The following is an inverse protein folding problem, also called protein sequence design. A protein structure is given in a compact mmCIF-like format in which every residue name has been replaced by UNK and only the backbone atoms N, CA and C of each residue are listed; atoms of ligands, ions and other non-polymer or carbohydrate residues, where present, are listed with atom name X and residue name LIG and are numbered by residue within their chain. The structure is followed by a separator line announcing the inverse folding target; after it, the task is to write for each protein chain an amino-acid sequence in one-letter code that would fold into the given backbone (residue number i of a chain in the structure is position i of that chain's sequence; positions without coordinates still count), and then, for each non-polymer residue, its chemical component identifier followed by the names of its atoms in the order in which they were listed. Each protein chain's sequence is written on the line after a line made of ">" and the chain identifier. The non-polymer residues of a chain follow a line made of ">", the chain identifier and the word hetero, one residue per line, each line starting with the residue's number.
data_IF_410793979256
#
_entry.id   IF_410793979256
#
_cell.length_a   1.000
_cell.length_b   1.000
_cell.length_c   1.000
_cell.angle_alpha   90.00
_cell.angle_beta   90.00
_cell.angle_gamma   90.00
#
_symmetry.space_group_name_H-M   'P 1'
#
loop_
_entity.id
_entity.type
_entity.pdbx_description
1 polymer ?
#
# COMPACT_ATOMS: atom_id res chain seq x y z
N UNK A 1 -29.53 31.91 -35.55
CA UNK A 1 -30.18 32.72 -34.55
C UNK A 1 -30.03 32.39 -33.47
N UNK A 2 -29.22 33.35 -32.51
CA UNK A 2 -28.85 33.68 -31.02
C UNK A 2 -29.82 33.67 -30.29
N UNK A 3 -30.50 33.25 -29.12
CA UNK A 3 -31.69 33.65 -28.32
C UNK A 3 -30.80 33.74 -27.60
N UNK A 4 -31.05 35.00 -26.30
CA UNK A 4 -30.62 34.71 -24.95
C UNK A 4 -31.84 35.11 -24.20
N UNK A 5 -31.77 33.68 -23.33
CA UNK A 5 -32.65 33.20 -22.37
C UNK A 5 -32.24 33.91 -21.48
N UNK A 6 -32.59 35.16 -21.30
CA UNK A 6 -32.29 36.28 -20.17
C UNK A 6 -33.53 36.35 -19.30
N UNK A 7 -33.28 35.77 -18.07
CA UNK A 7 -34.48 35.34 -17.35
C UNK A 7 -34.04 36.35 -15.72
N UNK A 8 -35.11 37.49 -15.19
CA UNK A 8 -34.26 38.11 -14.40
C UNK A 8 -34.03 38.05 -12.68
N UNK A 9 -33.99 36.44 -12.71
CA UNK A 9 -33.25 35.62 -11.81
C UNK A 9 -32.04 35.28 -11.99
N UNK A 10 -31.43 34.89 -13.38
CA UNK A 10 -29.87 34.68 -14.20
C UNK A 10 -29.67 36.05 -14.11
N UNK A 11 -30.11 37.36 -13.80
CA UNK A 11 -29.54 38.53 -14.18
C UNK A 11 -29.10 39.01 -12.55
N UNK A 12 -30.10 38.62 -11.47
CA UNK A 12 -30.05 38.59 -9.99
C UNK A 12 -28.67 37.90 -9.63
N UNK A 13 -28.60 36.56 -10.50
CA UNK A 13 -27.42 35.84 -9.73
C UNK A 13 -26.06 36.33 -10.47
N UNK A 14 -25.86 36.91 -12.05
CA UNK A 14 -25.07 37.61 -12.11
C UNK A 14 -24.35 38.90 -10.98
N UNK A 15 -25.32 39.25 -10.74
CA UNK A 15 -25.06 40.15 -9.89
C UNK A 15 -24.74 40.26 -8.46
N UNK A 16 -25.31 39.39 -7.59
CA UNK A 16 -25.02 39.47 -6.41
C UNK A 16 -23.75 38.29 -6.54
N UNK A 17 -23.25 38.91 -5.60
CA UNK A 17 -21.44 38.94 -5.56
C UNK A 17 -21.56 38.22 -3.76
N UNK A 18 -21.21 36.67 -3.38
CA UNK A 18 -21.44 36.54 -2.30
C UNK A 18 -19.60 36.90 -2.02
N UNK A 19 -19.88 36.79 -0.56
CA UNK A 19 -18.33 37.74 0.15
C UNK A 19 -18.65 36.57 1.55
N UNK A 20 -17.65 36.30 1.80
CA UNK A 20 -17.37 35.86 2.88
C UNK A 20 -16.41 36.44 3.87
N UNK A 21 -16.71 36.58 5.43
CA UNK A 21 -16.57 37.40 6.16
C UNK A 21 -15.32 36.72 7.24
N UNK A 22 -14.02 37.34 6.83
CA UNK A 22 -13.14 36.59 8.27
C UNK A 22 -12.83 37.64 9.19
N UNK A 23 -13.11 37.77 10.22
CA UNK A 23 -12.83 38.91 11.32
C UNK A 23 -13.30 40.46 10.35
N UNK A 24 -12.48 41.04 10.55
CA UNK A 24 -13.53 42.29 9.81
C UNK A 24 -13.44 42.70 8.03
N UNK A 25 -12.70 41.50 8.11
CA UNK A 25 -12.31 41.75 6.00
C UNK A 25 -13.82 40.68 5.57
N UNK A 26 -13.90 41.58 4.46
CA UNK A 26 -15.50 40.85 3.30
C UNK A 26 -14.38 39.84 2.24
N UNK A 27 -13.80 39.15 2.27
CA UNK A 27 -13.57 38.49 1.16
C UNK A 27 -14.40 37.92 0.28
N UNK A 28 -13.89 38.44 -1.48
CA UNK A 28 -15.46 37.89 -2.74
C UNK A 28 -14.88 36.69 -2.97
N UNK A 29 -16.17 35.90 -2.88
CA UNK A 29 -15.88 34.66 -3.59
C UNK A 29 -14.84 33.70 -4.69
N UNK A 30 -14.17 35.23 -5.49
CA UNK A 30 -13.67 34.64 -6.50
C UNK A 30 -12.38 34.71 -6.23
N UNK A 31 -11.57 34.79 -5.06
CA UNK A 31 -10.55 34.88 -3.96
C UNK A 31 -10.20 33.68 -3.75
N UNK A 32 -11.06 32.93 -2.96
CA UNK A 32 -10.80 31.67 -2.89
C UNK A 32 -10.72 30.72 -3.35
N UNK A 33 -9.62 29.49 -3.46
CA UNK A 33 -9.28 28.40 -4.05
C UNK A 33 -10.33 27.45 -3.98
N UNK A 34 -10.38 27.07 -4.98
CA UNK A 34 -11.67 25.69 -5.74
C UNK A 34 -12.17 25.03 -4.72
N UNK A 35 -10.71 24.34 -3.81
CA UNK A 35 -11.16 23.47 -2.28
C UNK A 35 -12.22 24.07 -1.33
N UNK A 36 -11.90 25.48 -1.83
CA UNK A 36 -12.57 26.12 -0.12
C UNK A 36 -13.80 26.76 -0.71
N UNK A 37 -13.94 26.54 -1.71
CA UNK A 37 -15.42 27.23 -2.46
C UNK A 37 -16.24 26.04 -2.65
N UNK A 38 -15.57 24.42 -2.70
CA UNK A 38 -16.10 23.53 -2.84
C UNK A 38 -17.01 23.34 -1.05
N UNK A 39 -15.86 23.36 -0.36
CA UNK A 39 -16.33 23.26 0.77
C UNK A 39 -17.24 24.23 1.25
N UNK A 40 -17.57 25.08 1.22
CA UNK A 40 -18.85 26.27 1.74
C UNK A 40 -19.83 25.70 0.62
N UNK A 41 -20.17 25.26 -0.45
CA UNK A 41 -20.95 24.80 -1.57
C UNK A 41 -21.56 23.09 -0.86
N UNK A 42 -20.96 22.69 -0.41
CA UNK A 42 -21.38 21.44 0.12
C UNK A 42 -22.54 22.24 1.76
N UNK A 43 -21.45 22.75 2.48
CA UNK A 43 -21.86 23.47 3.53
C UNK A 43 -23.38 24.69 3.52
N UNK A 44 -23.59 25.00 2.40
CA UNK A 44 -24.62 25.90 1.74
C UNK A 44 -25.62 24.86 1.23
N UNK A 45 -25.26 23.77 0.71
CA UNK A 45 -26.31 22.57 0.09
C UNK A 45 -27.08 21.87 1.17
N UNK A 46 -25.95 21.66 2.52
CA UNK A 46 -27.23 21.12 3.78
C UNK A 46 -27.85 22.17 4.50
N UNK A 47 -27.44 23.18 4.58
CA UNK A 47 -28.29 24.58 5.36
C UNK A 47 -29.50 24.64 4.04
N UNK A 48 -29.30 24.46 2.80
CA UNK A 48 -30.32 24.63 1.86
C UNK A 48 -31.47 23.42 1.89
N UNK A 49 -30.96 22.79 2.37
CA UNK A 49 -31.88 21.15 2.95
C UNK A 49 -32.30 21.27 3.99
N UNK A 50 -32.03 22.04 5.12
CA UNK A 50 -32.28 21.84 6.17
C UNK A 50 -33.58 22.92 6.64
N UNK A 51 -33.35 23.78 5.76
CA UNK A 51 -34.66 24.91 5.58
C UNK A 51 -35.30 24.90 4.70
N UNK A 52 -35.59 23.83 3.69
CA UNK A 52 -36.67 23.54 3.07
C UNK A 52 -37.89 22.50 3.96
N UNK A 53 -37.71 22.33 4.99
CA UNK A 53 -38.16 21.38 5.75
C UNK A 53 -38.71 21.87 7.59
N UNK A 54 -40.09 22.35 7.86
CA UNK A 54 -40.40 22.26 9.30
C UNK A 54 -39.76 21.61 10.33
N UNK A 55 -39.68 22.48 11.61
CA UNK A 55 -38.53 21.31 12.64
C UNK A 55 -39.03 19.94 12.96
N UNK A 56 -40.99 20.30 13.14
CA UNK A 56 -41.52 19.01 13.39
C UNK A 56 -41.62 18.17 12.59
N UNK A 57 -41.41 18.58 11.07
CA UNK A 57 -41.45 17.50 9.82
C UNK A 57 -40.03 17.09 9.68
N UNK A 58 -39.07 17.54 9.81
CA UNK A 58 -37.38 17.13 9.59
C UNK A 58 -37.32 16.22 10.85
N UNK A 59 -37.68 16.59 12.30
CA UNK A 59 -37.17 15.29 13.28
C UNK A 59 -37.98 14.55 13.48
N UNK A 60 -39.40 14.22 12.83
CA UNK A 60 -40.47 13.25 12.71
C UNK A 60 -39.46 11.93 11.60
N UNK A 61 -38.68 12.50 10.78
CA UNK A 61 -38.15 11.68 9.53
C UNK A 61 -36.46 11.15 9.97
N UNK A 62 -36.63 10.05 9.38
CA UNK A 62 -35.08 9.67 8.95
C UNK A 62 -34.64 10.38 7.63
N UNK A 63 -33.39 11.06 8.01
CA UNK A 63 -32.56 12.09 6.95
C UNK A 63 -31.57 11.48 6.77
N UNK A 64 -30.73 11.28 5.14
CA UNK A 64 -30.10 10.90 4.64
C UNK A 64 -29.41 11.88 3.95
N UNK A 65 -28.28 12.02 4.23
CA UNK A 65 -27.38 12.83 3.71
C UNK A 65 -26.18 12.30 3.36
N UNK A 66 -25.91 11.91 1.74
CA UNK A 66 -25.03 12.05 0.96
C UNK A 66 -24.67 12.90 0.56
N UNK A 67 -22.84 12.92 0.42
CA UNK A 67 -21.79 13.31 0.24
C UNK A 67 -20.89 13.32 -0.96
N UNK A 68 -20.99 13.40 -1.87
CA UNK A 68 -19.97 12.49 -3.38
C UNK A 68 -18.87 13.81 -3.40
N UNK A 69 -17.90 12.03 -3.30
CA UNK A 69 -16.31 12.78 -3.51
C UNK A 69 -16.07 14.12 -3.15
N UNK A 70 -16.13 14.57 -1.89
CA UNK A 70 -15.83 15.77 -1.39
C UNK A 70 -14.48 16.33 -1.43
N UNK A 71 -13.83 15.47 -1.79
CA UNK A 71 -12.29 16.01 -1.82
C UNK A 71 -11.97 16.28 -3.10
N UNK A 72 -13.18 16.68 -3.72
CA UNK A 72 -12.61 17.29 -5.71
C UNK A 72 -12.22 18.42 -5.29
N UNK A 73 -11.68 19.20 -5.88
CA UNK A 73 -10.46 20.44 -6.07
C UNK A 73 -10.10 20.53 -4.28
N UNK A 74 -10.11 19.38 -3.34
CA UNK A 74 -9.65 19.83 -2.20
C UNK A 74 -8.19 19.79 -1.73
N UNK A 75 -7.47 20.71 -1.01
CA UNK A 75 -5.78 20.14 -0.83
C UNK A 75 -5.85 18.86 0.25
N UNK A 76 -4.80 17.87 -0.14
CA UNK A 76 -4.77 16.96 1.15
C UNK A 76 -5.33 17.15 2.37
N UNK A 77 -4.61 18.26 3.00
CA UNK A 77 -4.76 18.72 4.31
C UNK A 77 -5.99 19.30 4.37
N UNK A 78 -6.86 19.51 3.40
CA UNK A 78 -8.34 20.23 3.63
C UNK A 78 -8.99 18.67 3.86
N UNK A 79 -8.94 18.04 3.17
CA UNK A 79 -9.85 16.63 2.86
C UNK A 79 -9.24 15.87 4.44
N UNK A 80 -8.40 16.23 4.71
CA UNK A 80 -8.11 15.65 6.26
C UNK A 80 -9.26 15.97 7.57
N UNK A 81 -9.18 17.03 7.48
CA UNK A 81 -9.40 18.42 8.21
C UNK A 81 -11.28 17.93 7.84
N UNK A 82 -11.54 17.64 6.97
CA UNK A 82 -13.08 18.12 6.52
C UNK A 82 -13.44 16.69 6.85
N UNK A 83 -13.00 15.07 7.00
CA UNK A 83 -13.32 14.40 7.50
C UNK A 83 -13.58 14.26 8.94
N UNK A 84 -12.36 14.86 9.89
CA UNK A 84 -12.58 14.91 10.90
C UNK A 84 -13.70 16.08 11.67
N UNK A 85 -13.91 17.15 10.89
CA UNK A 85 -14.69 17.87 11.72
C UNK A 85 -16.51 17.68 11.27
N UNK A 86 -16.37 17.15 9.73
CA UNK A 86 -17.67 17.03 9.34
C UNK A 86 -19.32 16.66 9.97
N UNK A 87 -18.66 15.76 11.19
CA UNK A 87 -19.78 15.36 11.84
C UNK A 87 -20.28 16.32 13.57
N UNK A 88 -19.50 17.05 13.38
CA UNK A 88 -19.09 17.98 14.44
C UNK A 88 -19.88 19.64 13.81
N UNK A 89 -19.20 19.71 12.70
CA UNK A 89 -20.00 20.66 11.76
C UNK A 89 -21.68 20.39 11.34
N UNK A 90 -22.13 19.14 10.92
CA UNK A 90 -23.18 18.83 10.81
C UNK A 90 -24.02 19.01 11.77
N UNK A 91 -23.61 18.42 13.21
CA UNK A 91 -24.55 18.69 14.84
C UNK A 91 -24.75 20.17 14.75
N UNK A 92 -23.57 20.92 14.79
CA UNK A 92 -23.22 22.42 14.99
C UNK A 92 -24.54 22.88 14.14
N UNK A 93 -24.84 22.56 12.85
CA UNK A 93 -25.91 23.05 11.99
C UNK A 93 -27.33 22.72 11.78
N UNK A 94 -27.42 21.70 12.29
CA UNK A 94 -28.47 20.91 12.64
C UNK A 94 -29.10 21.72 14.59
N UNK A 95 -28.08 21.80 15.27
CA UNK A 95 -28.61 22.52 16.55
C UNK A 95 -28.69 23.93 16.49
N UNK A 96 -27.89 24.41 15.47
CA UNK A 96 -28.40 26.09 15.17
C UNK A 96 -29.83 26.39 14.49
N UNK A 97 -30.50 25.03 13.77
CA UNK A 97 -31.84 24.82 13.24
C UNK A 97 -32.99 24.70 14.24
N UNK A 98 -32.84 23.86 15.77
CA UNK A 98 -33.64 23.49 16.62
C UNK A 98 -33.64 22.09 16.00
N UNK A 99 -32.71 21.38 15.18
CA UNK A 99 -32.87 19.98 13.80
C UNK A 99 -32.28 18.92 15.34
N UNK A 100 -32.76 18.13 14.94
CA UNK A 100 -32.33 16.28 16.12
C UNK A 100 -32.07 15.85 14.71
N UNK A 101 -30.60 15.05 15.47
CA UNK A 101 -29.96 14.01 14.11
C UNK A 101 -30.62 12.63 14.05
N UNK A 102 -31.78 12.76 13.51
CA UNK A 102 -32.04 11.09 12.79
C UNK A 102 -31.68 11.31 11.61
N UNK A 103 -30.36 11.51 11.67
CA UNK A 103 -29.62 11.64 10.22
C UNK A 103 -28.76 10.64 10.20
N UNK A 104 -28.33 9.93 9.12
CA UNK A 104 -27.70 9.10 8.40
C UNK A 104 -26.75 9.84 7.62
N UNK A 105 -25.75 10.15 7.64
CA UNK A 105 -24.57 10.87 6.84
C UNK A 105 -23.69 9.97 5.40
N UNK A 106 -23.89 9.71 4.19
CA UNK A 106 -23.00 8.46 3.41
C UNK A 106 -22.08 9.55 2.81
N UNK A 107 -21.19 9.03 2.77
CA UNK A 107 -19.34 9.49 2.29
C UNK A 107 -18.83 8.93 1.24
N UNK A 108 -18.87 9.26 0.04
CA UNK A 108 -18.01 8.63 -1.02
C UNK A 108 -16.61 9.54 -1.24
N UNK A 109 -15.88 8.40 -1.33
CA UNK A 109 -14.17 8.78 -1.82
C UNK A 109 -13.71 8.16 -2.68
N UNK A 110 -12.55 8.46 -3.30
CA UNK A 110 -11.94 7.72 -3.81
C UNK A 110 -10.42 8.37 -3.27
N UNK A 111 -10.57 9.02 -1.90
CA UNK A 111 -9.44 9.92 -1.34
C UNK A 111 -8.60 9.02 -0.48
N UNK A 112 -6.95 8.30 -0.57
CA UNK A 112 -6.70 7.33 0.69
C UNK A 112 -6.51 8.74 1.50
N UNK A 113 -6.33 10.09 1.26
CA UNK A 113 -6.24 11.31 2.65
C UNK A 113 -7.66 10.99 3.74
N UNK A 114 -8.59 10.64 2.79
CA UNK A 114 -9.86 10.78 3.72
C UNK A 114 -10.10 9.26 4.39
N UNK A 115 -9.67 8.05 3.76
CA UNK A 115 -9.82 7.08 4.43
C UNK A 115 -8.95 6.87 5.59
N UNK A 116 -7.45 7.06 5.38
CA UNK A 116 -6.49 7.00 5.95
C UNK A 116 -7.13 8.41 7.69
N UNK A 117 -8.04 9.71 6.96
CA UNK A 117 -7.65 10.31 8.29
C UNK A 117 -9.00 9.59 9.24
N UNK A 118 -9.78 9.03 8.46
CA UNK A 118 -10.99 8.27 9.04
C UNK A 118 -10.60 6.97 9.95
N UNK A 119 -9.79 6.47 9.49
CA UNK A 119 -9.17 4.99 10.48
C UNK A 119 -8.60 5.61 11.72
N UNK A 120 -7.69 6.80 11.12
CA UNK A 120 -6.76 7.25 12.26
C UNK A 120 -7.37 7.91 13.62
N UNK A 121 -8.57 8.63 13.58
CA UNK A 121 -8.91 9.87 13.94
C UNK A 121 -10.06 8.81 15.02
N UNK A 122 -10.80 8.06 14.27
CA UNK A 122 -11.90 6.90 14.99
C UNK A 122 -10.99 5.93 15.35
N UNK A 123 -9.46 5.69 15.00
CA UNK A 123 -8.96 4.32 15.68
C UNK A 123 -9.99 3.14 15.32
N UNK A 124 -10.95 3.21 14.07
CA UNK A 124 -11.61 1.82 14.24
C UNK A 124 -11.94 2.01 12.46
N UNK A 125 -12.25 0.85 11.77
CA UNK A 125 -12.38 0.42 10.21
C UNK A 125 -13.65 1.04 10.73
N UNK A 126 -15.05 1.04 11.78
CA UNK A 126 -16.07 0.90 11.54
C UNK A 126 -16.82 1.84 10.74
N UNK A 127 -17.78 1.68 10.26
CA UNK A 127 -18.28 3.05 8.88
C UNK A 127 -17.90 2.61 7.80
N UNK A 128 -17.08 1.72 7.40
CA UNK A 128 -16.32 1.99 6.00
C UNK A 128 -17.39 0.43 5.14
N UNK A 129 -17.68 1.00 4.32
CA UNK A 129 -18.48 0.33 3.09
C UNK A 129 -17.20 0.32 1.84
N UNK A 130 -16.36 -0.81 1.32
CA UNK A 130 -15.57 -1.11 0.61
C UNK A 130 -16.29 -1.61 -0.35
N UNK A 131 -16.20 -0.63 -1.95
CA UNK A 131 -16.68 -0.93 -3.11
C UNK A 131 -15.84 -1.58 -3.93
N UNK A 132 -16.32 -2.99 -4.69
CA UNK A 132 -14.88 -3.35 -5.66
C UNK A 132 -16.41 -4.43 -6.41
N UNK A 133 -15.64 -4.85 -7.64
CA UNK A 133 -16.04 -5.29 -8.01
C UNK A 133 -15.74 -6.48 -7.94
N UNK A 134 -16.48 -7.74 -8.35
CA UNK A 134 -15.96 -9.08 -8.29
C UNK A 134 -16.82 -10.33 -9.40
N UNK A 135 -16.43 -10.82 -10.13
CA UNK A 135 -17.07 -11.17 -11.47
C UNK A 135 -18.10 -10.20 -12.30
N UNK A 136 -17.90 -9.10 -12.76
CA UNK A 136 -18.19 -8.45 -13.65
C UNK A 136 -20.07 -7.87 -12.25
N UNK A 137 -19.66 -8.36 -11.12
CA UNK A 137 -20.72 -7.49 -10.27
C UNK A 137 -20.28 -6.44 -9.39
N UNK A 138 -20.98 -5.52 -9.05
CA UNK A 138 -20.47 -4.36 -7.76
C UNK A 138 -20.65 -5.42 -6.43
N UNK A 139 -19.50 -5.25 -5.67
CA UNK A 139 -20.11 -6.20 -4.48
C UNK A 139 -19.89 -4.65 -3.12
N UNK A 140 -20.25 -4.50 -2.30
CA UNK A 140 -20.09 -3.62 -1.17
C UNK A 140 -19.39 -4.79 0.03
N UNK A 141 -18.49 -4.71 0.67
CA UNK A 141 -18.13 -5.22 1.66
C UNK A 141 -17.83 -4.08 3.44
N UNK A 142 -18.30 -4.85 4.08
CA UNK A 142 -18.42 -4.34 5.37
C UNK A 142 -16.90 -4.03 5.72
N UNK A 143 -16.60 -3.77 5.79
CA UNK A 143 -15.17 -3.01 6.91
C UNK A 143 -15.64 -2.73 8.47
N UNK A 144 -15.82 -3.59 8.88
CA UNK A 144 -15.02 -2.91 10.59
C UNK A 144 -14.59 -4.22 11.21
N UNK A 145 -13.92 -3.67 12.38
CA UNK A 145 -12.80 -4.78 13.41
C UNK A 145 -12.90 -5.68 13.57
N UNK A 146 -14.61 -6.39 13.66
CA UNK A 146 -14.89 -7.49 13.44
C UNK A 146 -14.58 -8.33 12.13
N UNK A 147 -14.80 -7.91 10.74
CA UNK A 147 -14.64 -8.25 9.39
C UNK A 147 -12.92 -8.60 9.42
N UNK A 148 -12.31 -7.43 10.06
CA UNK A 148 -10.86 -7.48 9.63
C UNK A 148 -10.27 -8.75 10.71
N UNK A 149 -10.25 -8.64 11.67
CA UNK A 149 -10.26 -9.87 12.87
C UNK A 149 -11.45 -10.33 13.63
N UNK A 150 -12.01 -11.40 13.26
CA UNK A 150 -13.04 -11.62 13.86
C UNK A 150 -13.11 -12.14 15.45
N UNK A 151 -13.64 -12.11 16.40
CA UNK A 151 -13.67 -12.43 17.73
C UNK A 151 -14.21 -14.16 17.43
N UNK A 152 -13.28 -14.68 18.36
CA UNK A 152 -13.94 -16.37 18.13
C UNK A 152 -14.39 -16.46 19.49
N UNK A 153 -15.76 -17.59 19.28
CA UNK A 153 -16.83 -17.73 20.29
C UNK A 153 -15.27 -18.92 21.42
N UNK A 154 -16.24 -18.18 22.51
CA UNK A 154 -14.86 -18.31 23.98
C UNK A 154 -13.79 -18.12 23.60
N UNK A 155 -13.76 -16.76 23.17
CA UNK A 155 -11.92 -16.40 23.14
C UNK A 155 -11.34 -16.26 24.87
N UNK A 156 -10.32 -16.66 24.82
CA UNK A 156 -9.50 -16.34 26.63
C UNK A 156 -9.33 -15.22 26.17
N UNK A 157 -9.34 -14.94 27.60
CA UNK A 157 -8.25 -13.13 27.53
C UNK A 157 -7.14 -13.00 27.20
N UNK A 158 -6.22 -13.90 26.87
CA UNK A 158 -5.00 -13.80 26.55
C UNK A 158 -5.17 -13.88 24.55
N UNK A 159 -6.18 -14.29 24.19
CA UNK A 159 -5.85 -13.97 22.63
C UNK A 159 -7.25 -13.35 22.42
N UNK A 160 -7.70 -12.50 23.21
CA UNK A 160 -8.32 -11.18 22.60
C UNK A 160 -7.29 -10.09 22.90
N UNK A 161 -6.68 -10.34 24.28
CA UNK A 161 -5.67 -9.54 24.14
C UNK A 161 -4.82 -9.27 22.61
N UNK A 162 -4.39 -10.25 22.88
CA UNK A 162 -3.44 -10.78 21.10
C UNK A 162 -4.02 -9.97 19.84
N UNK A 163 -5.36 -10.52 20.02
CA UNK A 163 -6.54 -9.63 18.41
C UNK A 163 -6.16 -8.37 18.70
N UNK A 164 -6.69 -7.86 19.71
CA UNK A 164 -7.43 -6.30 19.92
C UNK A 164 -5.62 -5.41 19.79
N UNK A 165 -4.75 -6.55 20.16
CA UNK A 165 -3.12 -5.69 19.69
C UNK A 165 -2.93 -5.64 18.38
N UNK A 166 -3.09 -7.13 17.54
CA UNK A 166 -3.02 -6.87 16.09
C UNK A 166 -3.76 -6.09 15.29
N UNK A 167 -5.23 -5.72 15.68
CA UNK A 167 -6.20 -4.53 15.14
C UNK A 167 -5.05 -3.54 15.29
N UNK A 168 -4.83 -3.10 16.62
CA UNK A 168 -4.58 -1.71 17.00
C UNK A 168 -3.16 -1.39 16.07
N UNK A 169 -2.04 -2.56 15.99
CA UNK A 169 -1.26 -2.66 15.31
C UNK A 169 -1.44 -1.94 13.63
N UNK A 170 -2.03 -2.76 12.86
CA UNK A 170 -2.64 -2.55 11.71
C UNK A 170 -3.42 -1.30 11.18
N UNK A 171 -4.52 -0.72 12.61
CA UNK A 171 -4.85 0.64 12.52
C UNK A 171 -3.60 1.73 12.60
N UNK A 172 -2.29 1.40 13.54
CA UNK A 172 -1.57 2.13 13.72
C UNK A 172 -0.23 2.84 12.01
N UNK A 173 -0.45 1.17 12.04
CA UNK A 173 0.57 1.25 10.88
C UNK A 173 0.11 0.89 9.37
N UNK A 174 -1.35 1.48 9.32
CA UNK A 174 -1.83 2.09 7.91
C UNK A 174 -1.83 3.59 7.70
N UNK A 175 -0.60 4.17 7.17
CA UNK A 175 -0.07 4.88 6.11
C UNK A 175 -0.67 5.56 5.15
N UNK A 176 -0.50 6.90 4.72
CA UNK A 176 -1.08 7.11 3.00
C UNK A 176 -0.53 5.98 2.16
N UNK A 177 0.09 5.55 2.32
CA UNK A 177 0.64 4.62 1.28
C UNK A 177 0.00 3.04 1.31
N UNK A 178 -0.57 2.92 2.73
CA UNK A 178 -0.61 1.84 2.52
C UNK A 178 -2.70 1.57 2.59
N UNK A 179 -3.26 3.18 2.68
CA UNK A 179 -4.24 3.33 2.60
C UNK A 179 -4.94 3.47 1.12
N UNK A 180 -3.53 3.76 -0.05
CA UNK A 180 -3.88 3.42 -1.57
C UNK A 180 -4.70 1.99 -2.02
N UNK A 181 -4.19 0.64 -0.94
CA UNK A 181 -4.17 -0.68 -1.26
C UNK A 181 -5.81 -0.64 -1.49
N UNK A 182 -6.48 0.08 -0.91
CA UNK A 182 -8.02 0.31 -0.89
C UNK A 182 -8.58 0.60 -2.59
N UNK A 183 -8.07 1.22 -3.30
CA UNK A 183 -8.47 1.71 -4.43
C UNK A 183 -7.55 1.16 -5.32
N UNK A 184 -6.38 0.26 -5.42
CA UNK A 184 -5.85 -0.27 -6.20
C UNK A 184 -6.30 -1.59 -6.91
N UNK A 185 -6.06 -1.78 -8.20
CA UNK A 185 -6.12 -3.07 -8.52
C UNK A 185 -5.54 -4.14 -8.27
N UNK A 186 -4.32 -3.65 -7.80
CA UNK A 186 -3.02 -5.23 -7.48
C UNK A 186 -2.55 -4.74 -5.96
N UNK A 187 -1.73 -5.23 -5.32
CA UNK A 187 -0.59 -4.77 -4.62
C UNK A 187 0.57 -5.73 -4.21
N UNK A 188 1.64 -5.08 -4.10
CA UNK A 188 2.82 -5.69 -4.14
C UNK A 188 3.20 -5.07 -2.66
N UNK A 189 3.42 -6.07 -1.88
CA UNK A 189 4.57 -5.63 -0.77
C UNK A 189 5.86 -6.58 -0.63
N UNK A 190 7.37 -5.66 -0.57
CA UNK A 190 8.23 -5.81 -0.36
C UNK A 190 8.92 -5.85 0.71
N UNK A 191 10.03 -6.26 1.36
CA UNK A 191 10.96 -6.50 1.86
C UNK A 191 11.81 -5.35 2.32
N UNK A 192 12.47 -5.07 1.16
CA UNK A 192 13.90 -4.02 1.11
C UNK A 192 13.81 -3.35 -0.10
N UNK A 193 14.32 -2.18 0.55
CA UNK A 193 14.87 -0.89 -0.05
C UNK A 193 14.75 -1.61 -1.69
N UNK A 194 15.84 -2.21 -2.02
CA UNK A 194 16.44 -2.90 -2.91
C UNK A 194 15.39 -3.32 -4.13
N UNK A 195 14.59 -3.73 -3.64
CA UNK A 195 13.31 -4.41 -4.41
C UNK A 195 12.15 -3.00 -4.25
N UNK A 196 11.71 -2.52 -3.61
CA UNK A 196 11.42 -0.92 -3.80
C UNK A 196 11.66 -0.39 -4.95
N UNK A 197 12.62 -0.46 -5.05
CA UNK A 197 13.75 0.77 -6.08
C UNK A 197 13.71 -0.07 -7.77
N UNK A 198 13.85 -0.85 -7.51
CA UNK A 198 14.16 -1.95 -8.42
C UNK A 198 12.59 -2.43 -9.37
N UNK A 199 11.74 -2.49 -8.45
CA UNK A 199 10.37 -3.39 -8.85
C UNK A 199 10.00 -2.15 -9.46
N UNK A 200 9.69 -0.99 -8.70
CA UNK A 200 8.98 0.44 -9.38
C UNK A 200 9.32 0.77 -10.34
N UNK A 201 10.43 0.16 -11.16
CA UNK A 201 11.04 0.47 -12.68
C UNK A 201 10.95 -0.47 -13.64
N UNK A 202 10.72 -1.88 -13.03
CA UNK A 202 9.97 -2.73 -13.61
C UNK A 202 8.69 -2.35 -14.25
N UNK A 203 7.80 -2.36 -12.92
CA UNK A 203 6.43 -2.46 -13.08
C UNK A 203 5.83 -0.89 -14.12
N UNK A 204 6.69 0.09 -14.14
CA UNK A 204 6.91 0.78 -15.18
C UNK A 204 7.10 0.27 -16.61
N UNK A 205 7.63 -0.42 -16.81
CA UNK A 205 7.95 -0.33 -17.98
C UNK A 205 7.22 -1.99 -18.83
N UNK A 206 6.32 -2.50 -17.69
CA UNK A 206 5.64 -3.73 -18.00
C UNK A 206 4.53 -3.34 -18.68
N UNK A 207 3.70 -4.13 -19.75
CA UNK A 207 3.22 -3.57 -20.62
C UNK A 207 1.61 -3.58 -19.86
N UNK A 208 1.15 -4.56 -19.04
CA UNK A 208 -0.13 -4.46 -17.80
C UNK A 208 0.08 -3.85 -17.24
N UNK A 209 0.83 -3.83 -16.05
CA UNK A 209 1.30 -3.23 -15.25
C UNK A 209 1.06 -2.06 -15.30
N UNK A 210 2.00 -1.18 -16.09
CA UNK A 210 1.92 0.05 -16.03
C UNK A 210 0.71 1.15 -16.54
N UNK A 211 -0.20 0.13 -17.34
CA UNK A 211 -1.96 0.46 -17.33
C UNK A 211 -3.01 0.29 -16.20
N UNK A 212 -2.40 -0.57 -15.12
CA UNK A 212 -2.93 -0.79 -14.02
C UNK A 212 -2.77 0.20 -12.72
N UNK A 213 -3.19 0.36 -11.47
CA UNK A 213 -3.23 1.10 -10.57
C UNK A 213 -2.60 -0.13 -9.77
N UNK A 214 -1.60 -0.68 -10.05
CA UNK A 214 -0.78 -1.66 -8.65
C UNK A 214 0.09 -0.74 -7.87
N UNK A 215 -0.32 -0.59 -6.31
CA UNK A 215 0.10 -0.43 -5.31
C UNK A 215 2.01 -1.17 -4.76
N UNK A 216 2.50 -0.24 -4.57
CA UNK A 216 3.77 -1.08 -3.92
C UNK A 216 4.32 -0.94 -2.92
N UNK A 217 4.39 -1.51 -2.02
CA UNK A 217 4.44 -1.22 -0.62
C UNK A 217 6.10 -1.80 0.06
N UNK A 218 6.56 -0.43 0.46
CA UNK A 218 7.80 -1.48 1.47
C UNK A 218 6.88 -1.68 2.96
N UNK A 219 7.47 -2.88 2.99
CA UNK A 219 7.33 -2.88 5.03
C UNK A 219 8.74 -3.58 5.08
N UNK A 220 9.30 -2.84 5.70
CA UNK A 220 10.47 -2.62 6.40
C UNK A 220 10.42 -3.97 7.54
N UNK A 221 11.15 -5.10 7.11
CA UNK A 221 11.29 -6.60 7.95
C UNK A 221 10.10 -7.23 7.50
N UNK A 222 9.95 -8.25 7.68
CA UNK A 222 9.19 -9.85 8.13
C UNK A 222 8.25 -9.46 8.72
N UNK A 223 6.86 -8.63 8.12
CA UNK A 223 5.73 -7.85 8.89
C UNK A 223 4.74 -7.77 8.22
N UNK A 224 4.73 -8.41 6.84
CA UNK A 224 4.16 -8.30 5.90
C UNK A 224 2.91 -8.87 5.88
N UNK A 225 2.69 -10.24 7.06
CA UNK A 225 1.71 -11.00 7.45
C UNK A 225 0.24 -10.25 8.59
N UNK A 226 1.06 -9.39 8.84
CA UNK A 226 0.10 -8.47 9.88
C UNK A 226 -0.87 -8.41 9.05
N UNK A 227 -0.78 -7.71 7.57
CA UNK A 227 -2.16 -7.19 6.57
C UNK A 227 -2.69 -8.56 5.97
N UNK A 228 -2.52 -9.52 6.72
CA UNK A 228 -3.23 -10.53 5.84
C UNK A 228 -4.58 -10.73 5.96
N UNK A 229 -5.14 -10.22 7.01
CA UNK A 229 -6.47 -9.91 7.68
C UNK A 229 -7.44 -9.27 6.53
N UNK A 230 -6.71 -7.97 6.28
CA UNK A 230 -6.91 -6.54 5.69
C UNK A 230 -7.27 -7.36 3.85
N UNK A 231 -5.89 -7.64 3.66
CA UNK A 231 -6.18 -8.17 2.33
C UNK A 231 -7.14 -9.23 1.87
N UNK A 232 -7.11 -10.30 2.88
CA UNK A 232 -8.56 -11.30 2.78
C UNK A 232 -10.06 -10.27 2.08
N UNK A 233 -9.89 -9.39 3.48
CA UNK A 233 -10.72 -8.69 3.19
C UNK A 233 -11.19 -8.05 1.72
N UNK A 234 -10.15 -7.63 1.44
CA UNK A 234 -9.84 -6.61 -0.09
C UNK A 234 -10.24 -7.33 -1.42
N UNK A 235 -9.88 -8.51 -1.58
CA UNK A 235 -10.30 -9.20 -2.27
C UNK A 235 -9.80 -9.03 -3.75
N UNK A 236 -8.51 -8.14 -3.32
CA UNK A 236 -7.82 -7.55 -4.96
C UNK A 236 -5.99 -8.20 -5.07
N UNK A 237 -5.98 -8.75 -5.68
CA UNK A 237 -4.48 -9.63 -5.56
C UNK A 237 -3.55 -9.09 -5.03
N UNK A 238 -2.89 -9.99 -4.39
CA UNK A 238 -1.96 -9.13 -3.62
C UNK A 238 -0.36 -10.50 -3.81
N UNK A 239 0.44 -9.86 -3.73
CA UNK A 239 2.00 -10.17 -3.56
C UNK A 239 2.48 -9.55 -2.82
N UNK A 240 3.39 -10.79 -1.62
CA UNK A 240 4.26 -10.54 -0.47
C UNK A 240 5.66 -10.92 -1.20
N UNK A 241 6.46 -10.77 -1.42
CA UNK A 241 7.87 -10.67 -1.81
C UNK A 241 8.77 -10.61 -0.36
N UNK A 242 9.14 -11.15 0.02
CA UNK A 242 10.01 -11.27 1.10
C UNK A 242 11.43 -12.59 1.22
N UNK A 243 12.19 -12.37 2.27
CA UNK A 243 13.46 -13.22 1.94
C UNK A 243 13.32 -14.29 3.04
N UNK A 244 14.08 -15.66 2.40
CA UNK A 244 14.65 -16.74 2.95
C UNK A 244 15.10 -16.48 4.83
N UNK A 245 15.87 -15.93 4.40
CA UNK A 245 17.12 -15.88 5.83
C UNK A 245 17.37 -16.50 6.20
N UNK A 246 18.10 -17.54 5.99
CA UNK A 246 19.09 -18.54 6.49
C UNK A 246 19.32 -18.55 7.58
N UNK A 247 19.33 -19.07 9.14
CA UNK A 247 19.92 -19.29 9.97
C UNK A 247 21.41 -19.90 10.21
N UNK A 248 22.24 -18.66 10.33
CA UNK A 248 23.43 -18.89 10.26
C UNK A 248 24.00 -19.01 12.12
N UNK A 249 24.70 -20.08 12.07
CA UNK A 249 25.98 -20.05 13.30
C UNK A 249 26.82 -18.77 13.30
N UNK A 250 27.35 -18.84 14.47
CA UNK A 250 28.67 -17.26 14.43
C UNK A 250 29.46 -17.51 13.70
N UNK A 251 30.40 -19.02 13.62
CA UNK A 251 31.24 -18.99 12.57
C UNK A 251 31.12 -19.33 11.00
N UNK A 252 29.61 -19.48 10.88
CA UNK A 252 29.37 -19.60 9.39
C UNK A 252 29.42 -17.82 8.75
N UNK A 253 28.38 -17.29 9.55
CA UNK A 253 28.55 -15.92 9.85
C UNK A 253 30.18 -15.14 9.19
N UNK A 254 30.64 -15.37 10.74
CA UNK A 254 32.19 -14.70 10.29
C UNK A 254 33.27 -15.53 8.81
N UNK A 255 33.18 -16.34 8.70
CA UNK A 255 33.35 -17.13 7.66
C UNK A 255 32.65 -17.19 6.09
N UNK A 256 31.45 -15.95 6.28
CA UNK A 256 30.72 -15.89 5.32
C UNK A 256 30.30 -17.34 4.29
N UNK A 257 29.93 -18.62 5.03
CA UNK A 257 29.76 -19.39 3.71
C UNK A 257 28.32 -19.04 3.31
N UNK A 258 28.63 -19.68 2.03
CA UNK A 258 27.34 -19.40 0.78
C UNK A 258 26.47 -20.60 1.06
N UNK A 259 25.82 -20.81 1.00
CA UNK A 259 24.21 -21.88 1.37
C UNK A 259 24.42 -22.77 -0.04
N UNK A 260 24.41 -24.18 0.14
CA UNK A 260 24.39 -24.89 -0.84
C UNK A 260 23.47 -25.80 -0.04
N UNK A 261 23.36 -27.00 -1.58
CA UNK A 261 22.20 -27.70 -1.18
C UNK A 261 22.39 -28.99 0.35
N UNK A 262 23.70 -29.04 0.50
CA UNK A 262 24.39 -29.94 1.49
C UNK A 262 24.46 -29.17 3.17
N UNK A 263 24.25 -28.09 3.35
CA UNK A 263 24.08 -27.13 4.84
C UNK A 263 22.68 -26.53 4.98
N UNK A 264 21.70 -27.15 3.60
CA UNK A 264 20.12 -27.02 4.06
C UNK A 264 19.58 -27.79 4.96
N UNK A 265 20.49 -28.68 5.11
CA UNK A 265 19.94 -30.26 6.06
C UNK A 265 19.47 -29.46 7.54
N UNK A 266 18.21 -29.49 7.30
CA UNK A 266 17.90 -28.94 9.00
C UNK A 266 17.83 -27.61 9.50
N UNK A 267 17.94 -27.19 8.08
CA UNK A 267 18.46 -25.43 8.34
C UNK A 267 16.82 -24.73 8.82
N UNK A 268 17.07 -23.96 10.25
CA UNK A 268 15.98 -23.14 9.89
C UNK A 268 16.19 -21.56 8.82
N UNK A 269 14.47 -21.11 9.34
CA UNK A 269 15.03 -19.43 8.31
C UNK A 269 14.72 -19.01 9.90
N UNK A 270 15.39 -17.60 9.75
CA UNK A 270 14.58 -16.43 11.03
C UNK A 270 13.91 -15.83 10.61
N UNK A 271 13.02 -15.74 9.00
CA UNK A 271 12.13 -15.10 8.91
C UNK A 271 11.01 -15.95 9.55
N UNK A 272 10.07 -15.46 10.16
CA UNK A 272 8.88 -15.24 11.20
C UNK A 272 7.63 -15.62 10.48
N UNK A 273 7.68 -14.50 9.40
CA UNK A 273 6.31 -14.43 8.13
C UNK A 273 6.32 -15.88 7.26
N UNK A 274 7.58 -16.00 7.22
CA UNK A 274 7.82 -17.15 6.61
C UNK A 274 7.01 -18.03 6.58
N UNK A 275 7.53 -18.70 8.09
CA UNK A 275 7.24 -19.80 9.02
C UNK A 275 6.14 -19.80 9.25
N UNK A 276 5.44 -18.61 9.51
CA UNK A 276 3.58 -18.43 9.53
C UNK A 276 3.32 -18.91 8.88
N UNK A 277 3.10 -18.20 7.28
CA UNK A 277 2.79 -19.09 6.37
C UNK A 277 2.90 -20.26 5.33
N UNK A 278 4.23 -21.10 6.10
CA UNK A 278 4.46 -22.55 5.79
C UNK A 278 4.39 -23.31 7.02
N UNK A 279 4.11 -23.23 7.69
CA UNK A 279 3.56 -23.41 9.18
C UNK A 279 4.89 -24.15 10.00
N UNK A 280 6.07 -24.53 9.32
CA UNK A 280 7.33 -25.03 9.65
C UNK A 280 8.60 -23.37 9.46
N UNK A 281 9.43 -23.52 10.29
CA UNK A 281 10.77 -22.83 10.28
C UNK A 281 11.88 -23.62 9.33
N UNK A 282 11.54 -24.60 8.59
CA UNK A 282 12.69 -25.58 8.31
C UNK A 282 13.10 -25.17 6.87
N UNK A 283 13.84 -24.26 7.15
CA UNK A 283 14.48 -24.29 5.37
C UNK A 283 13.98 -25.22 3.86
N UNK A 284 14.44 -26.52 4.13
CA UNK A 284 14.58 -27.05 2.77
C UNK A 284 13.06 -27.36 2.69
N UNK A 285 12.50 -27.48 3.89
CA UNK A 285 10.83 -27.82 3.56
C UNK A 285 10.11 -27.06 2.82
N UNK A 286 10.26 -25.35 3.05
CA UNK A 286 10.15 -24.24 2.82
C UNK A 286 10.32 -24.55 1.27
N UNK A 287 11.44 -24.60 0.73
CA UNK A 287 12.13 -24.10 -0.73
C UNK A 287 11.88 -25.81 -1.71
N UNK A 288 11.41 -26.90 -1.19
CA UNK A 288 10.68 -27.77 -1.60
C UNK A 288 9.57 -27.77 -1.79
N UNK A 289 8.32 -27.10 -0.90
CA UNK A 289 6.91 -26.63 -1.32
C UNK A 289 6.94 -25.74 -2.49
N UNK A 290 5.36 -25.44 -2.87
CA UNK A 290 4.82 -24.20 -3.57
C UNK A 290 5.47 -23.35 -2.83
N UNK A 291 4.69 -21.94 -3.83
CA UNK A 291 4.93 -21.13 -3.29
C UNK A 291 3.12 -21.16 -2.29
N UNK A 292 3.19 -20.50 -1.28
CA UNK A 292 2.13 -20.15 -0.18
C UNK A 292 1.24 -19.58 -1.43
N UNK A 293 -0.14 -19.98 -1.78
CA UNK A 293 -0.76 -18.94 -2.09
C UNK A 293 -2.45 -19.48 -1.64
N UNK A 294 -3.35 -18.21 -1.16
CA UNK A 294 -4.24 -18.58 -0.59
C UNK A 294 -5.32 -17.43 -0.87
N UNK A 295 -6.31 -17.82 -1.84
CA UNK A 295 -7.34 -16.56 -2.00
C UNK A 295 -6.92 -16.28 -3.35
N UNK A 296 -7.07 -14.34 -2.95
CA UNK A 296 -5.93 -13.66 -3.64
C UNK A 296 -4.50 -13.14 -3.60
N UNK A 297 -3.60 -13.71 -2.27
CA UNK A 297 -2.55 -13.84 -2.14
C UNK A 297 -2.29 -14.71 -2.31
N UNK A 298 0.11 -14.15 -3.11
CA UNK A 298 0.52 -15.52 -2.95
C UNK A 298 1.93 -14.83 -2.20
N UNK A 299 2.82 -15.48 -1.71
CA UNK A 299 3.79 -15.41 -1.08
C UNK A 299 4.81 -15.70 -1.82
N UNK A 300 6.24 -15.00 -2.18
CA UNK A 300 7.38 -15.76 -2.59
C UNK A 300 8.79 -15.32 -1.96
N UNK A 301 9.71 -16.33 -2.32
CA UNK A 301 10.89 -15.92 -1.82
C UNK A 301 11.52 -16.38 -2.51
N UNK A 302 13.15 -16.69 -2.31
CA UNK A 302 14.40 -16.97 -2.64
C UNK A 302 14.16 -18.93 -3.18
N UNK A 303 13.71 -19.58 -3.36
CA UNK A 303 13.75 -20.79 -3.67
C UNK A 303 14.21 -21.95 -4.34
N UNK A 304 14.51 -21.18 -5.58
CA UNK A 304 15.75 -22.13 -6.59
C UNK A 304 17.13 -21.59 -6.50
N UNK A 305 17.98 -22.90 -6.36
CA UNK A 305 19.12 -22.78 -7.07
C UNK A 305 19.42 -21.67 -8.18
N UNK A 306 20.59 -21.06 -7.61
CA UNK A 306 21.02 -20.50 -8.51
C UNK A 306 22.61 -20.64 -8.86
N UNK A 307 23.63 -21.09 -9.82
CA UNK A 307 24.52 -21.49 -9.84
C UNK A 307 25.33 -22.64 -8.73
N UNK A 308 24.50 -23.09 -8.30
CA UNK A 308 24.82 -23.90 -6.88
C UNK A 308 24.66 -23.56 -5.77
N UNK A 309 23.60 -22.37 -5.77
CA UNK A 309 24.01 -21.83 -4.54
C UNK A 309 22.13 -21.25 -4.18
N UNK A 310 22.14 -21.14 -2.83
CA UNK A 310 20.73 -20.50 -2.38
C UNK A 310 21.20 -19.31 -1.61
N UNK A 311 20.45 -18.39 -2.61
CA UNK A 311 20.53 -16.97 -2.05
C UNK A 311 19.25 -16.54 -0.91
N UNK A 312 20.09 -15.97 0.22
CA UNK A 312 19.81 -15.65 1.62
C UNK A 312 18.19 -14.23 1.32
N UNK A 313 18.95 -13.24 0.39
CA UNK A 313 18.44 -12.39 0.71
C UNK A 313 18.01 -11.77 -1.18
N UNK A 314 17.10 -10.44 -1.41
CA UNK A 314 16.44 -10.12 -2.70
C UNK A 314 18.39 -9.69 -3.55
N UNK A 315 19.27 -8.76 -2.66
CA UNK A 315 20.76 -8.51 -3.45
C UNK A 315 21.32 -10.24 -3.61
N UNK A 316 21.51 -10.51 -2.69
CA UNK A 316 22.31 -12.22 -2.90
C UNK A 316 21.64 -12.74 -4.19
N UNK A 317 20.67 -13.08 -4.52
CA UNK A 317 19.82 -13.41 -5.92
C UNK A 317 20.15 -12.76 -6.86
N UNK A 318 20.22 -11.27 -6.71
CA UNK A 318 20.05 -10.54 -7.73
C UNK A 318 21.64 -10.72 -8.45
N UNK A 319 22.77 -10.67 -7.35
CA UNK A 319 24.26 -11.00 -7.82
C UNK A 319 24.01 -12.03 -8.56
N UNK A 320 23.72 -13.40 -8.12
CA UNK A 320 23.83 -14.71 -8.33
C UNK A 320 23.15 -14.67 -9.68
N UNK A 321 21.82 -14.40 -10.02
CA UNK A 321 20.98 -14.40 -11.29
C UNK A 321 21.82 -13.69 -12.50
N UNK A 322 22.84 -12.49 -12.37
CA UNK A 322 23.60 -11.26 -13.13
C UNK A 322 25.04 -11.51 -12.77
N UNK A 323 25.42 -12.33 -12.35
CA UNK A 323 27.22 -13.19 -11.42
C UNK A 323 28.18 -11.86 -13.11
N UNK A 324 27.93 -12.48 -14.19
CA UNK A 324 28.57 -12.36 -15.26
C UNK A 324 28.24 -10.14 -15.81
N UNK A 325 27.41 -10.09 -15.45
CA UNK A 325 27.00 -8.95 -16.02
C UNK A 325 28.05 -7.42 -15.45
N UNK A 326 28.51 -6.65 -16.52
CA UNK A 326 28.54 -5.54 -16.13
C UNK A 326 29.06 -4.56 -15.68
N UNK A 327 27.63 -4.09 -15.61
CA UNK A 327 27.23 -3.51 -14.57
C UNK A 327 26.88 -3.72 -12.85
N UNK A 328 26.51 -4.85 -13.42
CA UNK A 328 26.26 -5.57 -11.54
C UNK A 328 27.64 -5.63 -10.71
N UNK A 329 29.23 -5.94 -11.78
CA UNK A 329 30.39 -5.86 -11.42
C UNK A 329 30.93 -4.70 -11.05
N UNK A 330 30.46 -3.72 -11.78
CA UNK A 330 31.14 -2.31 -12.15
C UNK A 330 30.42 -1.69 -10.63
N UNK A 331 29.21 -1.47 -10.18
CA UNK A 331 28.34 -1.14 -9.08
C UNK A 331 29.11 -1.43 -7.87
N UNK A 332 29.29 -3.06 -7.96
CA UNK A 332 29.95 -3.61 -6.70
C UNK A 332 31.61 -3.02 -6.36
N UNK A 333 32.15 -2.89 -7.48
CA UNK A 333 33.19 -2.30 -7.49
C UNK A 333 33.59 -0.90 -6.98
N UNK A 334 32.54 -0.11 -7.19
CA UNK A 334 32.44 1.39 -6.81
C UNK A 334 32.45 1.44 -5.45
N UNK A 335 31.19 0.51 -4.96
CA UNK A 335 30.89 0.47 -3.73
C UNK A 335 31.69 -0.31 -2.72
N UNK A 336 32.11 -1.51 -3.27
CA UNK A 336 32.98 -2.24 -2.23
C UNK A 336 34.32 -2.93 -3.05
N UNK A 337 35.46 -1.69 -3.06
CA UNK A 337 36.58 -2.18 -4.19
C UNK A 337 37.40 -3.18 -3.62
N UNK A 338 38.02 -3.22 -2.24
CA UNK A 338 38.25 -4.43 -1.44
C UNK A 338 37.51 -5.87 -1.82
N UNK A 339 36.49 -5.68 -1.51
CA UNK A 339 35.93 -6.83 -1.32
C UNK A 339 35.53 -7.45 -2.73
N UNK A 340 35.47 -6.93 -3.67
CA UNK A 340 35.22 -6.75 -5.31
C UNK A 340 36.49 -7.49 -5.61
N UNK A 341 37.79 -7.10 -5.45
CA UNK A 341 39.00 -7.61 -5.79
C UNK A 341 38.98 -8.89 -4.78
N UNK A 342 39.04 -9.05 -4.12
CA UNK A 342 39.79 -9.94 -3.36
C UNK A 342 38.41 -11.25 -3.66
N UNK A 343 36.98 -11.11 -3.97
CA UNK A 343 36.10 -12.41 -4.61
C UNK A 343 36.74 -12.67 -6.17
N UNK A 344 36.75 -11.06 -6.79
CA UNK A 344 37.01 -11.71 -8.41
C UNK A 344 38.64 -12.75 -8.41
N UNK A 345 39.53 -12.22 -7.73
CA UNK A 345 40.82 -13.22 -7.79
C UNK A 345 40.53 -14.58 -7.25
N UNK A 346 39.60 -14.54 -6.75
CA UNK A 346 38.54 -16.11 -5.70
C UNK A 346 37.66 -16.69 -5.86
N UNK A 347 37.67 -17.08 -7.47
CA UNK A 347 36.39 -17.63 -8.45
C UNK A 347 35.20 -16.68 -8.75
N UNK A 348 34.99 -15.30 -8.00
CA UNK A 348 34.15 -14.95 -8.85
C UNK A 348 32.75 -14.09 -8.09
N UNK A 349 31.66 -13.64 -8.61
CA UNK A 349 30.71 -13.25 -7.43
C UNK A 349 29.85 -14.11 -7.63
N UNK A 350 29.47 -15.35 -8.36
CA UNK A 350 28.84 -16.14 -7.70
C UNK A 350 29.27 -16.72 -6.59
N UNK A 351 30.62 -17.21 -6.37
CA UNK A 351 31.09 -17.87 -5.16
C UNK A 351 31.08 -17.35 -3.86
N UNK A 352 31.05 -15.83 -4.37
CA UNK A 352 31.34 -14.72 -2.80
C UNK A 352 29.89 -13.68 -2.83
N UNK A 353 28.60 -14.74 -3.62
CA UNK A 353 27.92 -13.22 -3.48
C UNK A 353 26.93 -13.42 -2.11
N UNK A 354 27.13 -14.45 -1.31
CA UNK A 354 26.72 -13.80 0.42
C UNK A 354 27.69 -13.41 0.86
N UNK A 355 29.32 -13.22 0.61
CA UNK A 355 29.89 -12.12 0.99
C UNK A 355 29.87 -11.03 0.67
N UNK A 356 29.76 -10.85 -0.09
CA UNK A 356 29.19 -9.29 -1.39
C UNK A 356 27.86 -8.64 -1.00
N UNK A 357 26.95 -9.54 -0.72
CA UNK A 357 25.92 -9.02 -0.06
C UNK A 357 25.89 -8.98 1.49
N UNK A 358 26.49 -9.35 2.15
CA UNK A 358 27.23 -8.50 3.93
C UNK A 358 27.69 -7.48 3.73
N UNK A 359 28.48 -7.39 2.30
CA UNK A 359 29.50 -6.18 2.70
C UNK A 359 28.39 -5.33 2.17
N UNK A 360 27.20 -5.24 1.62
CA UNK A 360 26.26 -4.44 0.76
C UNK A 360 25.56 -3.73 2.37
N UNK A 361 25.09 -4.87 3.01
CA UNK A 361 23.74 -4.50 3.91
C UNK A 361 23.62 -3.36 4.75
N UNK A 362 24.65 -2.19 4.28
CA UNK A 362 24.28 -0.82 4.82
C UNK A 362 24.00 0.09 3.93
N UNK A 363 24.34 -0.36 2.77
CA UNK A 363 24.47 0.42 1.15
C UNK A 363 23.65 -0.04 0.68
N UNK A 364 22.28 -0.86 0.76
CA UNK A 364 21.31 -1.05 -0.02
C UNK A 364 20.58 -0.31 -1.02
N UNK A 365 20.64 0.65 -0.43
CA UNK A 365 19.86 1.77 -0.69
C UNK A 365 20.51 2.63 -2.44
N UNK A 366 22.15 2.58 -1.87
CA UNK A 366 23.16 3.29 -2.80
C UNK A 366 23.58 2.07 -3.85
N UNK A 367 23.39 0.33 -3.47
CA UNK A 367 23.49 -0.22 -4.54
C UNK A 367 22.17 -0.43 -5.37
N UNK A 368 20.67 -0.14 -5.12
CA UNK A 368 19.87 -0.60 -5.79
C UNK A 368 19.65 1.38 -6.89
N UNK A 369 20.18 2.62 -5.84
CA UNK A 369 19.67 3.40 -7.19
C UNK A 369 20.86 3.81 -7.95
N UNK A 370 22.36 3.23 -8.31
CA UNK A 370 23.24 3.24 -8.88
C UNK A 370 22.53 2.14 -10.26
N UNK A 371 22.71 0.82 -9.79
CA UNK A 371 21.73 -0.13 -10.68
C UNK A 371 20.42 0.49 -11.37
N UNK A 372 19.46 1.22 -10.98
CA UNK A 372 18.40 2.11 -11.19
C UNK A 372 19.02 3.04 -12.47
N UNK A 373 19.93 3.97 -11.54
CA UNK A 373 20.56 4.86 -12.74
C UNK A 373 21.11 4.26 -14.01
N UNK A 374 22.13 3.15 -14.07
CA UNK A 374 22.39 2.49 -15.12
C UNK A 374 21.13 1.88 -15.95
N UNK A 375 20.49 1.42 -15.52
CA UNK A 375 19.16 1.08 -16.61
C UNK A 375 18.45 1.79 -16.83
N UNK A 376 17.92 3.21 -16.21
CA UNK A 376 17.56 4.47 -17.16
C UNK A 376 18.35 5.05 -18.09
N UNK A 377 20.00 5.52 -18.07
CA UNK A 377 20.84 5.15 -18.74
C UNK A 377 20.64 4.57 -20.20
N UNK A 378 20.19 3.09 -19.99
CA UNK A 378 19.89 2.29 -21.12
C UNK A 378 20.73 1.76 -22.10
N UNK A 379 22.09 1.64 -20.97
CA UNK A 379 23.46 1.11 -21.73
C UNK A 379 22.84 -0.66 -21.57
N UNK A 380 23.73 -0.88 -22.63
CA UNK A 380 23.49 -2.00 -23.33
C UNK A 380 23.21 -3.43 -22.17
N UNK A 381 24.50 -3.34 -21.17
CA UNK A 381 24.63 -4.72 -20.31
C UNK A 381 23.51 -4.16 -19.02
N UNK A 382 23.21 -3.00 -19.26
CA UNK A 382 22.14 -2.54 -17.90
C UNK A 382 20.97 -3.43 -18.19
N UNK A 383 20.51 -3.09 -19.75
CA UNK A 383 18.86 -4.05 -19.94
C UNK A 383 18.85 -5.52 -20.14
N UNK A 384 20.41 -6.19 -19.95
CA UNK A 384 20.61 -7.49 -19.56
C UNK A 384 20.60 -7.62 -18.49
N UNK A 385 20.11 -7.19 -17.75
CA UNK A 385 19.73 -7.05 -15.68
C UNK A 385 18.68 -7.82 -15.31
N UNK A 386 19.02 -8.94 -15.45
CA UNK A 386 17.25 -10.19 -15.15
C UNK A 386 16.98 -10.21 -13.19
N UNK A 387 15.59 -10.31 -12.93
CA UNK A 387 14.96 -10.10 -11.90
C UNK A 387 15.11 -11.19 -11.60
N UNK A 388 15.32 -11.86 -10.42
CA UNK A 388 15.24 -13.35 -10.06
C UNK A 388 14.04 -13.84 -9.89
N UNK A 389 13.90 -15.24 -10.51
CA UNK A 389 12.83 -16.02 -10.99
C UNK A 389 11.65 -16.30 -10.05
N UNK A 390 11.64 -16.26 -8.59
CA UNK A 390 10.49 -16.16 -7.66
C UNK A 390 10.08 -14.56 -7.87
N UNK A 391 10.79 -13.50 -7.84
CA UNK A 391 10.20 -12.44 -8.50
C UNK A 391 9.48 -12.09 -9.49
N UNK A 392 9.63 -12.79 -11.17
CA UNK A 392 9.02 -12.78 -11.82
C UNK A 392 7.83 -14.00 -12.01
N UNK A 393 7.98 -14.95 -11.18
CA UNK A 393 6.51 -15.67 -10.94
C UNK A 393 5.49 -15.02 -9.81
N UNK A 394 6.22 -14.14 -8.80
CA UNK A 394 5.41 -13.71 -8.07
C UNK A 394 4.43 -12.27 -9.11
N UNK A 395 5.18 -12.26 -10.03
CA UNK A 395 4.59 -10.70 -10.63
C UNK A 395 3.30 -11.41 -12.03
N UNK A 396 4.14 -12.85 -12.72
CA UNK A 396 3.22 -13.63 -13.44
C UNK A 396 1.80 -13.55 -12.90
N UNK A 397 1.80 -14.29 -11.24
CA UNK A 397 1.05 -14.42 -10.60
C UNK A 397 -0.11 -13.46 -10.18
N UNK A 398 0.12 -12.08 -10.36
CA UNK A 398 -0.57 -10.81 -10.33
C UNK A 398 -1.11 -9.93 -11.75
N UNK A 399 -0.04 -10.80 -12.75
CA UNK A 399 -0.71 -10.24 -14.14
C UNK A 399 -1.78 -11.33 -14.45
N UNK A 400 -1.45 -12.47 -14.03
CA UNK A 400 -2.96 -13.31 -14.33
C UNK A 400 -3.96 -12.95 -13.67
N UNK A 401 -3.74 -12.65 -12.83
CA UNK A 401 -5.38 -12.18 -11.49
C UNK A 401 -5.91 -11.05 -11.98
N UNK A 402 -5.19 -9.74 -12.84
CA UNK A 402 -4.81 -8.60 -13.05
C UNK A 402 -5.69 -8.73 -14.73
N UNK A 403 -5.73 -10.02 -15.38
CA UNK A 403 -5.93 -10.23 -16.81
C UNK A 403 -7.83 -11.31 -16.96
N UNK A 404 -7.55 -11.75 -15.28
CA UNK A 404 -8.53 -12.49 -15.02
C UNK A 404 -10.42 -11.14 -14.67
N UNK A 405 -9.94 -10.40 -14.24
CA UNK A 405 -10.81 -9.19 -13.78
C UNK A 405 -11.37 -8.26 -15.28
#
# INVERSE_FOLDING_TARGET
>A
MLSSDLTFQKLLKSVLKYQYVEGDKNIPENQFGLGYTNLMMIVANIIGYMEKFPETSFNSQINLITIEEPETFMHPQMQELFIRDVNVMIGALLEGHNKHVNSQIIITTHSAHILNSKIHEGNSFNSINYVTENNNCTCAIILDDQTIIPKKENEAEEDEKKRLAQLQYIKKHITFGISQLFFADAAIFVEGISEYVLLQQYMSEHDLLKQKYVTLNLVNGAFAQVYRPLISALHIPVLIITDIDFKREKQERKDRIQMTEAALSNRETTNTALAEYYGTKIASQILKSNYFQEGNLMVTCQKAEIQGYYATSFEEALILTNSNNEVIKQVIKELKPQVYQECMEDGGLAEHSYRIQRSLAQDKSDFANRLLYDIIIGTNDAKEIKLPQYIIDGIDFVVRRLEAI
#
